data_IF_509182142225
#
_entry.id   IF_509182142225
#
_cell.length_a   1.000
_cell.length_b   1.000
_cell.length_c   1.000
_cell.angle_alpha   90.00
_cell.angle_beta   90.00
_cell.angle_gamma   90.00
#
_symmetry.space_group_name_H-M   'P 1'
#
loop_
_entity.id
_entity.type
_entity.pdbx_description
1 polymer ?
#
# COMPACT_ATOMS: atom_id res chain seq x y z
N UNK A 1 63.70 29.37 82.03
CA UNK A 1 63.76 30.53 80.63
C UNK A 1 63.90 29.61 79.29
N UNK A 2 62.93 30.36 78.26
CA UNK A 2 62.48 31.22 77.78
C UNK A 2 60.84 31.28 77.31
N UNK A 3 60.22 32.30 77.26
CA UNK A 3 58.56 32.07 76.76
C UNK A 3 58.36 32.32 75.29
N UNK A 4 57.63 31.87 74.93
CA UNK A 4 56.69 31.90 73.77
C UNK A 4 56.21 33.77 73.13
N UNK A 5 56.06 34.04 71.98
CA UNK A 5 55.80 35.22 71.65
C UNK A 5 54.58 35.32 70.34
N UNK A 6 53.61 35.49 70.21
CA UNK A 6 52.55 35.27 69.10
C UNK A 6 53.24 36.34 68.10
N UNK A 7 52.02 36.07 66.66
CA UNK A 7 52.89 37.08 65.29
C UNK A 7 51.20 36.64 64.90
N UNK A 8 50.22 38.18 64.37
CA UNK A 8 49.38 38.55 63.83
C UNK A 8 49.65 38.11 62.61
N UNK A 9 48.43 37.58 61.54
CA UNK A 9 48.23 37.18 60.31
C UNK A 9 46.58 37.03 60.34
N UNK A 10 45.71 38.09 61.44
CA UNK A 10 44.19 37.42 61.30
C UNK A 10 43.93 38.62 60.56
N UNK A 11 43.07 38.28 59.48
CA UNK A 11 41.93 39.65 58.27
C UNK A 11 41.87 38.81 57.53
N UNK A 12 42.53 38.33 56.71
CA UNK A 12 42.63 38.24 55.36
C UNK A 12 41.66 36.44 54.86
N UNK A 13 41.75 35.75 55.18
CA UNK A 13 41.09 34.71 55.16
C UNK A 13 39.66 34.30 55.46
N UNK A 14 39.13 35.44 55.59
CA UNK A 14 37.62 35.55 56.32
C UNK A 14 36.67 35.61 54.83
N UNK A 15 37.59 37.14 54.11
CA UNK A 15 36.87 37.79 52.93
C UNK A 15 37.32 36.30 51.83
N UNK A 16 38.04 35.76 51.61
CA UNK A 16 38.28 34.69 50.81
C UNK A 16 36.97 33.43 50.66
N UNK A 17 36.83 33.27 51.77
CA UNK A 17 36.00 32.10 52.29
C UNK A 17 34.59 32.81 51.99
N UNK A 18 34.08 33.96 52.12
CA UNK A 18 32.67 34.59 51.83
C UNK A 18 32.75 34.98 50.14
N UNK A 19 33.69 35.07 49.64
CA UNK A 19 34.09 35.26 47.93
C UNK A 19 33.89 33.61 47.52
N UNK A 20 34.38 32.66 48.21
CA UNK A 20 33.73 31.18 47.09
C UNK A 20 32.71 30.78 47.59
N UNK A 21 32.06 31.02 48.82
CA UNK A 21 30.60 30.92 49.66
C UNK A 21 29.68 31.42 48.38
N UNK A 22 29.97 32.56 47.77
CA UNK A 22 29.28 33.79 47.16
C UNK A 22 29.49 33.04 45.63
N UNK A 23 30.96 32.94 45.08
CA UNK A 23 30.83 32.19 43.63
C UNK A 23 30.34 30.92 43.76
N UNK A 24 30.11 30.12 44.77
CA UNK A 24 29.28 28.83 44.59
C UNK A 24 27.95 28.89 44.52
N UNK A 25 27.40 29.74 45.21
CA UNK A 25 25.88 30.11 44.77
C UNK A 25 25.49 30.51 43.55
N UNK A 26 26.59 31.08 42.89
CA UNK A 26 26.30 31.60 41.02
C UNK A 26 26.51 30.32 40.54
N UNK A 27 26.61 29.33 40.82
CA UNK A 27 26.68 28.54 40.11
C UNK A 27 25.40 27.26 40.38
N UNK A 28 24.99 27.53 41.26
CA UNK A 28 23.51 27.13 41.49
C UNK A 28 22.39 27.55 41.42
N UNK A 29 22.71 29.53 40.94
CA UNK A 29 21.63 29.43 40.14
C UNK A 29 21.14 29.36 39.01
N UNK A 30 20.13 28.32 38.95
CA UNK A 30 19.91 27.68 37.28
C UNK A 30 18.77 29.07 36.77
N UNK A 31 19.90 29.94 36.03
CA UNK A 31 19.24 30.52 35.23
C UNK A 31 18.46 29.74 33.33
N UNK A 32 17.18 30.41 33.20
CA UNK A 32 16.52 29.34 32.91
C UNK A 32 17.25 29.03 31.54
N UNK A 33 17.22 27.88 31.46
CA UNK A 33 17.61 26.57 30.43
C UNK A 33 15.79 27.03 30.13
N UNK A 34 15.08 27.26 29.26
CA UNK A 34 13.95 27.49 28.39
C UNK A 34 14.22 26.11 27.68
N UNK A 35 14.39 24.61 27.93
CA UNK A 35 14.95 23.63 27.41
C UNK A 35 14.03 23.56 25.86
N UNK A 36 14.24 23.79 24.64
CA UNK A 36 13.41 23.82 23.68
C UNK A 36 12.72 22.73 23.42
N UNK A 37 11.36 22.87 23.43
CA UNK A 37 10.00 22.03 23.36
C UNK A 37 10.88 20.49 22.30
N UNK A 38 10.77 19.59 22.75
CA UNK A 38 11.26 18.46 22.52
C UNK A 38 10.92 18.32 20.71
N UNK A 39 9.97 19.29 20.13
CA UNK A 39 9.08 19.13 18.85
C UNK A 39 10.63 19.93 18.15
N UNK A 40 11.34 20.63 18.53
CA UNK A 40 12.53 21.31 17.97
C UNK A 40 14.04 20.85 17.57
N UNK A 41 13.66 19.78 18.12
CA UNK A 41 14.84 18.49 18.12
C UNK A 41 14.36 17.79 16.82
N UNK A 42 13.52 17.94 16.44
CA UNK A 42 12.90 17.10 15.34
C UNK A 42 12.51 18.21 14.39
N UNK A 43 13.79 18.59 14.10
CA UNK A 43 14.06 19.35 12.86
C UNK A 43 14.31 18.35 11.46
N UNK A 44 12.60 18.82 10.39
CA UNK A 44 12.77 17.79 9.50
C UNK A 44 13.71 18.23 8.69
N UNK A 45 14.33 17.35 8.06
CA UNK A 45 15.66 16.97 6.97
C UNK A 45 15.30 18.35 5.87
N UNK A 46 16.25 19.40 5.84
CA UNK A 46 16.44 20.22 5.20
C UNK A 46 16.12 19.57 3.95
N UNK A 47 14.90 20.21 3.18
CA UNK A 47 14.95 19.80 1.38
C UNK A 47 16.17 20.13 1.38
N UNK A 48 16.61 18.82 0.10
CA UNK A 48 17.48 18.59 -0.95
C UNK A 48 17.55 20.28 -1.45
N UNK A 49 18.71 20.89 -1.88
CA UNK A 49 19.25 22.64 -2.83
C UNK A 49 18.00 22.21 -4.08
N UNK A 50 17.94 20.64 -4.83
CA UNK A 50 17.40 20.90 -6.14
C UNK A 50 16.14 20.67 -5.82
N UNK A 51 15.32 20.02 -4.96
CA UNK A 51 14.43 20.37 -4.67
C UNK A 51 13.51 21.39 -4.25
N UNK A 52 14.40 22.37 -3.36
CA UNK A 52 14.18 23.19 -3.15
C UNK A 52 14.00 24.16 -4.40
N UNK A 53 14.69 24.09 -5.04
CA UNK A 53 14.68 24.75 -6.45
C UNK A 53 13.86 24.63 -7.44
N UNK A 54 13.43 23.34 -7.14
CA UNK A 54 12.14 22.94 -8.06
C UNK A 54 10.34 23.69 -7.90
N UNK A 55 10.79 23.43 -6.42
CA UNK A 55 9.18 23.90 -5.72
C UNK A 55 9.10 25.41 -5.93
N UNK A 56 10.32 26.12 -5.79
CA UNK A 56 10.38 27.45 -6.07
C UNK A 56 9.90 27.91 -7.72
N UNK A 57 10.91 27.25 -8.28
CA UNK A 57 10.26 27.34 -10.01
C UNK A 57 8.98 26.91 -10.31
N UNK A 58 8.14 25.85 -9.35
CA UNK A 58 7.09 25.22 -10.02
C UNK A 58 5.89 26.34 -9.03
N UNK A 59 6.36 27.03 -8.29
CA UNK A 59 5.61 28.34 -7.61
C UNK A 59 5.29 29.49 -8.39
N UNK A 60 6.39 29.53 -9.16
CA UNK A 60 6.70 30.81 -10.10
C UNK A 60 5.79 31.09 -11.52
N UNK A 61 6.13 29.34 -11.58
CA UNK A 61 5.72 29.08 -12.92
C UNK A 61 3.76 29.23 -12.86
N UNK A 62 3.65 29.16 -11.75
CA UNK A 62 1.90 28.79 -11.50
C UNK A 62 0.73 29.94 -11.91
N UNK A 63 0.03 30.33 -12.66
CA UNK A 63 -1.15 30.81 -12.84
C UNK A 63 -1.66 31.38 -10.71
N UNK A 64 -1.56 32.90 -10.92
CA UNK A 64 -2.64 32.85 -9.84
C UNK A 64 -3.69 32.15 -9.80
N UNK A 65 -4.42 31.64 -8.67
CA UNK A 65 -5.67 31.04 -8.14
C UNK A 65 -5.57 29.34 -8.65
N UNK A 66 -4.20 28.80 -9.06
CA UNK A 66 -3.96 27.88 -9.69
C UNK A 66 -4.11 26.82 -8.34
N UNK A 67 -4.28 25.22 -8.19
CA UNK A 67 -4.32 24.62 -7.51
C UNK A 67 -3.31 23.59 -8.01
N UNK A 68 -2.52 22.89 -7.87
CA UNK A 68 -1.85 21.59 -8.41
C UNK A 68 -2.93 20.58 -7.49
N UNK A 69 -2.96 19.23 -8.45
CA UNK A 69 -3.58 18.64 -8.28
C UNK A 69 -3.09 16.60 -8.39
N UNK A 70 -2.35 16.40 -7.58
CA UNK A 70 -1.61 15.07 -7.72
C UNK A 70 -2.22 13.71 -8.08
N UNK A 71 -1.85 12.98 -8.94
CA UNK A 71 -2.93 11.64 -9.34
C UNK A 71 -3.08 11.16 -7.91
N UNK A 72 -4.49 10.38 -7.71
CA UNK A 72 -4.67 9.81 -6.71
C UNK A 72 -4.63 8.21 -6.22
N UNK A 73 -4.79 7.67 -7.22
CA UNK A 73 -4.48 6.52 -7.45
C UNK A 73 -2.88 5.76 -7.63
N UNK A 74 -2.34 5.79 -6.97
CA UNK A 74 -0.63 5.92 -6.84
C UNK A 74 -0.19 5.66 -5.18
N UNK A 75 1.04 4.56 -5.29
CA UNK A 75 1.19 4.18 -3.80
C UNK A 75 1.95 5.29 -3.00
N UNK A 76 2.37 6.39 -3.90
CA UNK A 76 2.76 7.20 -3.17
C UNK A 76 2.26 8.68 -4.22
N UNK A 77 1.65 9.64 -2.86
CA UNK A 77 0.99 10.96 -3.71
C UNK A 77 1.80 11.83 -3.84
N UNK A 78 2.33 12.52 -4.67
CA UNK A 78 3.45 13.55 -4.97
C UNK A 78 3.01 14.98 -5.68
N UNK A 79 3.14 16.04 -5.39
CA UNK A 79 2.74 17.25 -5.76
C UNK A 79 3.29 17.50 -7.02
N UNK A 80 4.32 16.64 -7.48
CA UNK A 80 5.18 16.03 -8.48
C UNK A 80 5.30 15.02 -8.82
N UNK A 81 6.02 14.76 -10.27
CA UNK A 81 6.20 13.54 -10.77
C UNK A 81 7.66 13.52 -11.22
N UNK A 82 8.54 12.86 -11.10
CA UNK A 82 10.31 12.72 -11.69
C UNK A 82 10.17 11.48 -12.81
N UNK A 83 9.92 11.61 -14.08
CA UNK A 83 9.91 11.36 -15.32
C UNK A 83 10.83 11.24 -16.23
N UNK A 84 11.77 10.40 -16.33
CA UNK A 84 12.71 10.80 -17.59
C UNK A 84 11.96 10.58 -19.21
N UNK A 85 11.17 11.82 -19.36
CA UNK A 85 10.57 11.92 -20.59
C UNK A 85 11.06 11.66 -22.06
N UNK A 86 12.36 12.16 -21.64
CA UNK A 86 13.09 11.77 -23.23
C UNK A 86 14.01 11.00 -23.38
N UNK A 87 14.57 10.21 -22.66
CA UNK A 87 15.21 9.04 -22.01
C UNK A 87 16.49 9.50 -22.21
N UNK A 88 16.93 10.47 -21.30
CA UNK A 88 18.48 10.92 -21.59
C UNK A 88 19.25 10.75 -20.31
N UNK A 89 18.25 9.76 -19.55
CA UNK A 89 18.68 9.33 -18.47
C UNK A 89 18.64 10.61 -16.97
N UNK A 90 18.12 11.57 -16.82
CA UNK A 90 17.69 12.71 -16.46
C UNK A 90 16.09 12.79 -16.19
N UNK A 91 15.70 12.81 -15.35
CA UNK A 91 14.45 13.03 -14.99
C UNK A 91 14.04 14.66 -15.35
N UNK A 92 12.61 14.50 -15.64
CA UNK A 92 11.93 15.94 -15.67
C UNK A 92 10.89 15.92 -15.00
N UNK A 93 10.68 16.99 -14.12
CA UNK A 93 9.61 17.27 -13.36
C UNK A 93 8.31 17.41 -13.79
N UNK A 94 6.97 16.51 -13.57
CA UNK A 94 5.55 16.77 -14.29
C UNK A 94 5.13 17.10 -13.08
N UNK A 95 4.21 18.29 -13.54
CA UNK A 95 3.41 18.87 -12.67
C UNK A 95 1.93 19.21 -12.84
N UNK A 96 0.81 18.78 -12.39
CA UNK A 96 -0.83 19.39 -12.80
C UNK A 96 -0.92 19.97 -11.97
N UNK A 97 -1.97 21.21 -12.54
CA UNK A 97 -2.70 22.13 -11.83
C UNK A 97 -3.69 22.51 -12.03
N UNK A 98 -4.95 22.74 -11.61
CA UNK A 98 -6.19 22.74 -11.89
C UNK A 98 -6.60 24.30 -12.05
N UNK A 99 -7.72 25.26 -12.71
CA UNK A 99 -8.02 26.44 -12.62
C UNK A 99 -9.68 26.52 -12.79
N UNK A 100 -10.25 27.15 -12.32
CA UNK A 100 -11.62 27.34 -12.89
C UNK A 100 -11.46 28.50 -13.99
N UNK A 101 -12.27 27.60 -15.15
CA UNK A 101 -12.60 28.76 -16.35
C UNK A 101 -13.80 28.32 -16.52
N UNK A 102 -14.82 29.57 -16.76
CA UNK A 102 -16.02 29.48 -16.73
C UNK A 102 -16.86 28.52 -16.19
N UNK A 103 -16.95 27.99 -15.14
CA UNK A 103 -17.88 27.43 -14.28
C UNK A 103 -17.07 25.86 -14.21
N UNK A 104 -16.04 25.03 -15.43
CA UNK A 104 -15.34 24.18 -15.03
C UNK A 104 -13.88 24.58 -14.43
N UNK A 105 -13.35 23.29 -14.20
CA UNK A 105 -11.96 22.91 -14.08
C UNK A 105 -11.41 22.91 -15.37
N UNK A 106 -10.51 22.90 -15.80
CA UNK A 106 -9.13 23.28 -16.29
C UNK A 106 -8.35 22.84 -15.76
N UNK A 107 -7.52 21.53 -16.33
CA UNK A 107 -6.20 20.43 -16.30
C UNK A 107 -5.46 21.02 -17.16
N UNK A 108 -4.36 21.49 -16.56
CA UNK A 108 -2.85 21.86 -17.01
C UNK A 108 -1.71 21.29 -16.48
N UNK A 109 -1.37 21.08 -17.47
CA UNK A 109 0.49 19.83 -17.55
C UNK A 109 1.37 21.26 -16.89
N UNK A 110 2.13 20.90 -15.91
CA UNK A 110 3.50 21.22 -16.54
C UNK A 110 4.62 20.65 -16.44
N UNK A 111 5.63 20.64 -18.05
CA UNK A 111 6.84 19.90 -17.66
C UNK A 111 7.96 20.83 -17.60
N UNK A 112 9.09 20.34 -16.49
CA UNK A 112 10.23 21.21 -15.89
C UNK A 112 11.25 20.06 -16.39
N UNK A 113 11.89 20.71 -17.36
CA UNK A 113 13.18 19.85 -17.59
C UNK A 113 14.52 20.72 -16.63
N UNK A 114 15.41 19.72 -16.13
CA UNK A 114 16.67 20.06 -15.41
C UNK A 114 18.12 20.58 -15.79
N UNK A 115 17.90 21.75 -16.50
CA UNK A 115 19.04 22.10 -17.09
C UNK A 115 20.09 22.53 -15.86
N UNK A 116 21.29 21.42 -16.03
CA UNK A 116 22.80 22.33 -14.92
C UNK A 116 22.01 21.98 -13.59
N UNK A 117 21.98 23.22 -13.13
CA UNK A 117 21.60 23.54 -11.53
C UNK A 117 20.17 23.85 -11.57
N UNK A 118 19.43 24.53 -12.85
CA UNK A 118 18.20 24.76 -12.76
C UNK A 118 17.05 24.52 -13.66
N UNK A 119 15.91 24.48 -12.91
CA UNK A 119 14.51 23.97 -13.79
C UNK A 119 14.24 24.93 -15.12
N UNK A 120 13.71 24.52 -15.56
CA UNK A 120 13.53 25.47 -16.94
C UNK A 120 11.93 24.45 -17.48
N UNK A 121 10.94 25.30 -17.39
CA UNK A 121 9.99 25.13 -18.08
C UNK A 121 9.30 25.08 -19.38
N UNK A 122 9.50 23.76 -20.13
CA UNK A 122 9.13 23.10 -21.15
C UNK A 122 7.72 23.36 -22.04
N UNK A 123 7.01 22.98 -20.49
CA UNK A 123 5.80 22.60 -21.65
C UNK A 123 4.80 23.68 -20.23
N UNK A 124 3.14 24.14 -20.46
CA UNK A 124 2.47 24.61 -20.12
C UNK A 124 1.63 24.57 -20.75
N UNK A 125 0.27 23.45 -21.00
CA UNK A 125 -0.72 23.21 -22.06
C UNK A 125 -2.06 22.91 -20.92
N UNK A 126 -3.09 23.10 -21.14
CA UNK A 126 -4.36 22.33 -21.11
C UNK A 126 -4.37 21.35 -21.35
N UNK A 127 -5.24 20.02 -21.06
CA UNK A 127 -4.93 18.65 -21.50
C UNK A 127 -5.88 18.14 -21.13
N UNK A 128 -7.04 18.49 -20.10
CA UNK A 128 -8.28 18.08 -19.85
C UNK A 128 -9.26 18.86 -19.33
N UNK A 129 -10.68 18.48 -19.23
CA UNK A 129 -11.49 19.14 -18.30
C UNK A 129 -11.90 18.46 -16.87
N UNK A 130 -11.60 18.61 -15.65
CA UNK A 130 -11.69 17.78 -14.52
C UNK A 130 -11.06 18.32 -13.51
N UNK A 131 -11.96 17.50 -12.36
CA UNK A 131 -11.76 18.03 -10.89
C UNK A 131 -10.26 17.69 -10.81
N UNK A 132 -10.36 16.50 -10.59
CA UNK A 132 -8.39 15.57 -10.60
C UNK A 132 -7.96 14.72 -11.42
N UNK A 133 -6.72 14.37 -11.17
CA UNK A 133 -6.09 13.30 -11.68
C UNK A 133 -6.58 11.58 -10.86
N UNK A 134 -6.89 10.96 -11.24
CA UNK A 134 -7.15 9.82 -10.79
C UNK A 134 -6.33 8.78 -11.10
N UNK A 135 -5.24 8.77 -12.11
CA UNK A 135 -4.42 7.68 -12.60
C UNK A 135 -3.11 8.66 -13.44
N UNK A 136 -1.88 8.33 -13.28
CA UNK A 136 -0.94 8.73 -14.45
C UNK A 136 0.18 6.95 -14.56
N UNK A 137 0.22 7.26 -16.04
CA UNK A 137 0.59 6.08 -16.11
C UNK A 137 1.89 6.44 -16.89
N UNK A 138 3.11 6.21 -17.11
CA UNK A 138 4.15 6.43 -17.55
C UNK A 138 4.53 5.54 -19.39
N UNK A 139 4.03 5.63 -20.31
CA UNK A 139 4.22 4.70 -21.48
C UNK A 139 5.82 4.63 -22.25
N UNK A 140 6.64 3.11 -21.71
CA UNK A 140 7.97 3.09 -22.56
C UNK A 140 7.44 2.35 -23.55
N UNK A 141 8.52 2.66 -24.27
CA UNK A 141 8.46 1.70 -25.86
C UNK A 141 9.64 1.50 -26.24
N UNK A 142 10.23 0.45 -26.00
CA UNK A 142 12.20 0.30 -26.13
C UNK A 142 12.01 1.13 -27.75
N UNK A 143 11.70 1.36 -28.33
CA UNK A 143 11.55 1.41 -30.27
C UNK A 143 11.81 3.18 -30.03
N UNK A 144 10.87 3.64 -29.22
CA UNK A 144 11.52 5.01 -29.47
C UNK A 144 12.04 5.63 -28.31
N UNK A 145 12.41 6.91 -28.29
CA UNK A 145 13.19 7.73 -28.35
C UNK A 145 12.84 8.17 -26.86
N UNK A 146 11.28 8.87 -26.52
CA UNK A 146 10.47 9.28 -25.74
C UNK A 146 9.09 8.92 -25.19
N UNK A 147 9.32 9.02 -23.87
CA UNK A 147 8.77 8.38 -23.26
C UNK A 147 6.96 9.20 -23.33
N UNK A 148 6.08 8.73 -23.18
CA UNK A 148 4.50 9.07 -23.48
C UNK A 148 3.75 9.03 -21.70
N UNK A 149 2.51 9.51 -21.72
CA UNK A 149 1.88 9.48 -20.33
C UNK A 149 0.30 9.25 -20.84
N UNK A 150 0.10 7.86 -20.15
CA UNK A 150 -1.37 7.94 -19.61
C UNK A 150 -1.96 8.47 -18.51
N UNK A 151 -3.01 9.36 -18.33
CA UNK A 151 -3.95 10.02 -17.62
C UNK A 151 -5.35 9.90 -17.58
N UNK A 152 -5.38 9.24 -16.17
CA UNK A 152 -6.83 9.45 -15.70
C UNK A 152 -7.40 10.59 -15.29
N UNK A 153 -8.40 11.10 -15.44
CA UNK A 153 -8.77 12.49 -15.38
C UNK A 153 -10.41 12.58 -14.73
N UNK A 154 -10.53 12.63 -13.86
CA UNK A 154 -11.62 12.76 -12.89
C UNK A 154 -12.56 13.98 -13.55
N UNK A 155 -13.53 13.96 -13.45
CA UNK A 155 -14.89 15.14 -14.08
C UNK A 155 -16.00 14.36 -12.79
N UNK A 156 -17.00 15.36 -12.70
CA UNK A 156 -18.10 15.39 -12.14
C UNK A 156 -19.72 13.95 -12.35
N UNK A 157 -19.24 13.64 -13.32
CA UNK A 157 -19.95 12.38 -13.77
C UNK A 157 -19.17 11.20 -14.01
N UNK A 158 -17.51 11.77 -14.76
CA UNK A 158 -17.17 9.91 -14.90
C UNK A 158 -15.50 10.31 -14.87
N UNK A 159 -14.82 9.04 -14.87
CA UNK A 159 -13.61 9.06 -15.36
C UNK A 159 -13.10 9.24 -16.62
N UNK A 160 -12.28 9.73 -17.10
CA UNK A 160 -11.97 10.05 -19.06
C UNK A 160 -9.97 9.74 -18.69
N UNK A 161 -9.61 8.85 -19.93
CA UNK A 161 -8.28 9.02 -19.90
C UNK A 161 -7.82 8.91 -20.84
N UNK A 162 -6.86 9.89 -20.85
CA UNK A 162 -6.21 10.52 -21.91
C UNK A 162 -4.88 10.09 -22.48
N UNK A 163 -4.40 10.22 -23.34
CA UNK A 163 -3.05 10.23 -23.91
C UNK A 163 -2.38 11.21 -23.61
N UNK A 164 -1.02 11.45 -23.84
CA UNK A 164 -0.31 12.32 -23.78
C UNK A 164 0.94 12.44 -24.58
N UNK A 165 1.03 12.72 -25.62
CA UNK A 165 2.48 12.61 -26.74
C UNK A 165 3.08 14.25 -26.64
N UNK A 166 4.44 13.87 -27.00
CA UNK A 166 5.26 15.22 -27.28
C UNK A 166 5.82 15.88 -26.06
N UNK A 167 5.59 15.57 -24.91
CA UNK A 167 5.65 16.30 -24.12
C UNK A 167 6.97 16.74 -23.86
N UNK A 168 8.05 16.88 -24.56
CA UNK A 168 9.03 17.79 -24.68
C UNK A 168 9.29 18.77 -25.83
N UNK A 169 7.70 18.83 -26.51
CA UNK A 169 7.70 20.27 -27.35
C UNK A 169 6.85 21.22 -26.38
N UNK A 170 6.30 22.33 -27.25
CA UNK A 170 5.94 23.18 -26.61
C UNK A 170 4.75 23.30 -26.69
N UNK A 171 4.24 22.14 -28.36
CA UNK A 171 2.55 21.83 -28.17
C UNK A 171 2.42 20.26 -28.18
N UNK A 172 1.66 19.78 -27.06
CA UNK A 172 1.89 18.61 -26.75
C UNK A 172 0.90 17.80 -27.34
N UNK A 173 0.39 16.74 -27.82
CA UNK A 173 -0.23 15.87 -28.26
C UNK A 173 -1.10 15.30 -27.44
N UNK A 174 -2.91 16.04 -27.39
CA UNK A 174 -3.64 15.17 -26.13
C UNK A 174 -4.61 14.62 -27.05
N UNK A 175 -4.73 13.21 -27.00
CA UNK A 175 -5.50 12.14 -27.34
C UNK A 175 -6.97 11.88 -26.29
N UNK A 176 -7.85 12.47 -26.36
CA UNK A 176 -8.94 11.65 -25.41
C UNK A 176 -9.36 10.37 -25.87
N UNK A 177 -9.14 9.60 -25.12
CA UNK A 177 -9.72 7.80 -25.72
C UNK A 177 -11.13 7.49 -25.39
N UNK A 178 -11.09 7.03 -23.93
CA UNK A 178 -12.66 6.95 -23.71
C UNK A 178 -12.85 7.19 -22.12
N UNK A 179 -13.75 6.85 -22.00
CA UNK A 179 -14.65 6.76 -20.22
C UNK A 179 -14.18 5.59 -19.48
N UNK A 180 -14.18 5.72 -18.38
CA UNK A 180 -13.93 4.04 -17.23
C UNK A 180 -14.50 4.34 -15.97
N UNK A 181 -14.81 2.99 -15.50
CA UNK A 181 -14.89 2.80 -13.79
C UNK A 181 -13.82 2.83 -13.33
N UNK A 182 -12.42 1.76 -13.88
CA UNK A 182 -11.43 1.04 -13.58
C UNK A 182 -10.89 1.16 -14.76
N UNK A 183 -9.81 1.18 -14.34
CA UNK A 183 -8.21 1.70 -15.56
C UNK A 183 -7.06 0.33 -14.91
N UNK A 184 -6.49 -0.12 -15.46
CA UNK A 184 -5.18 -0.61 -15.64
C UNK A 184 -4.42 -1.16 -17.10
N UNK A 185 -3.13 -0.42 -16.94
CA UNK A 185 -2.54 -0.77 -17.82
C UNK A 185 -0.97 -1.12 -17.84
N UNK A 186 -0.61 -2.61 -18.16
CA UNK A 186 0.74 -3.36 -18.03
C UNK A 186 0.75 -3.91 -19.06
N UNK A 187 2.28 -4.48 -19.08
CA UNK A 187 2.72 -5.73 -20.33
C UNK A 187 1.80 -7.04 -19.93
N UNK A 188 0.48 -7.18 -20.70
CA UNK A 188 -0.27 -8.50 -20.58
C UNK A 188 0.21 -9.61 -21.22
N UNK A 189 0.48 -9.45 -22.27
CA UNK A 189 1.32 -10.67 -22.85
C UNK A 189 2.08 -10.79 -22.87
N UNK A 190 3.62 -9.89 -22.32
CA UNK A 190 4.68 -9.90 -22.08
C UNK A 190 5.89 -9.78 -23.24
N UNK A 191 5.23 -9.16 -24.09
CA UNK A 191 5.48 -8.30 -25.64
C UNK A 191 6.14 -7.16 -25.32
N UNK A 192 6.49 -6.63 -23.99
CA UNK A 192 7.43 -5.51 -23.77
C UNK A 192 6.66 -4.08 -24.25
N UNK A 193 5.27 -4.32 -24.46
CA UNK A 193 4.54 -3.25 -24.67
C UNK A 193 3.68 -3.08 -23.86
N UNK A 194 3.04 -1.69 -23.40
CA UNK A 194 1.54 -2.21 -22.15
C UNK A 194 0.33 -1.98 -22.98
N UNK A 195 -0.31 -3.31 -22.80
CA UNK A 195 -1.70 -2.91 -22.95
C UNK A 195 -2.68 -2.10 -21.86
N UNK A 196 -3.89 -2.01 -22.35
CA UNK A 196 -4.61 -1.31 -21.70
C UNK A 196 -6.11 -1.70 -21.53
N UNK A 197 -6.69 -2.02 -20.15
CA UNK A 197 -7.63 -2.31 -19.82
C UNK A 197 -9.06 -1.65 -19.31
N UNK A 198 -10.14 -0.89 -19.45
CA UNK A 198 -10.91 -0.53 -18.81
C UNK A 198 -11.94 -1.45 -18.67
N UNK A 199 -12.65 -1.09 -17.25
CA UNK A 199 -14.27 -1.55 -16.97
C UNK A 199 -14.85 -0.10 -17.47
N UNK A 200 -16.05 -0.40 -17.72
CA UNK A 200 -17.06 0.52 -18.13
C UNK A 200 -18.81 -0.01 -17.30
N UNK A 201 -19.29 0.78 -16.63
CA UNK A 201 -20.58 0.65 -16.37
C UNK A 201 -21.41 1.30 -17.36
N UNK A 202 -22.33 0.47 -17.40
CA UNK A 202 -23.72 0.99 -18.36
C UNK A 202 -25.01 0.22 -18.08
N UNK A 203 -25.51 -0.30 -19.43
CA UNK A 203 -26.83 -1.07 -19.44
C UNK A 203 -25.91 -2.62 -18.98
N UNK A 204 -25.16 -2.80 -19.31
CA UNK A 204 -24.19 -3.93 -18.99
C UNK A 204 -22.56 -3.57 -18.85
N UNK A 205 -22.17 -4.14 -17.95
CA UNK A 205 -20.67 -3.73 -17.17
C UNK A 205 -19.86 -4.91 -18.60
N UNK A 206 -19.26 -3.94 -19.35
CA UNK A 206 -17.99 -4.40 -20.27
C UNK A 206 -16.60 -4.22 -19.64
N UNK A 207 -15.81 -5.10 -20.08
CA UNK A 207 -14.39 -4.84 -20.10
C UNK A 207 -14.04 -4.89 -21.68
N UNK A 208 -13.02 -3.40 -21.85
CA UNK A 208 -12.50 -2.99 -23.14
C UNK A 208 -11.08 -3.10 -23.20
N UNK A 209 -10.93 -3.89 -24.47
CA UNK A 209 -9.20 -4.70 -24.21
C UNK A 209 -8.62 -3.34 -25.35
N UNK A 210 -7.63 -2.90 -25.16
CA UNK A 210 -6.42 -2.21 -25.94
C UNK A 210 -5.54 -2.68 -26.20
N UNK A 211 -4.80 -3.49 -27.41
CA UNK A 211 -3.53 -4.29 -27.70
C UNK A 211 -2.80 -3.34 -27.13
N UNK A 212 -2.58 -1.49 -27.36
CA UNK A 212 -1.72 -0.68 -27.31
C UNK A 212 -1.74 0.86 -26.64
N UNK A 213 -1.71 0.72 -25.75
CA UNK A 213 -1.51 2.34 -25.03
C UNK A 213 -1.07 3.16 -25.32
N UNK A 214 -0.47 2.89 -26.17
CA UNK A 214 0.61 4.28 -27.47
C UNK A 214 -0.37 4.23 -28.38
N UNK A 215 -1.02 3.27 -28.93
CA UNK A 215 -1.99 3.58 -30.56
C UNK A 215 -3.32 2.77 -30.08
N UNK A 216 -3.90 3.67 -29.02
CA UNK A 216 -5.13 2.72 -28.70
C UNK A 216 -6.02 2.54 -29.37
N UNK A 217 -6.47 1.48 -29.85
CA UNK A 217 -7.58 0.81 -31.02
C UNK A 217 -8.13 0.27 -30.27
N UNK A 218 -9.64 -0.37 -30.28
CA UNK A 218 -10.20 -1.18 -29.65
C UNK A 218 -10.14 -2.63 -30.06
N UNK A 219 -9.74 -3.50 -29.01
CA UNK A 219 -9.42 -4.79 -30.06
C UNK A 219 -10.69 -5.69 -29.39
N UNK A 220 -10.94 -6.02 -28.59
CA UNK A 220 -12.05 -6.33 -27.97
C UNK A 220 -13.22 -5.71 -26.73
N UNK A 221 -13.92 -6.00 -26.83
CA UNK A 221 -14.99 -5.72 -25.69
C UNK A 221 -15.85 -6.89 -25.07
N UNK A 222 -16.05 -7.28 -24.26
CA UNK A 222 -16.37 -8.49 -23.18
C UNK A 222 -17.69 -7.63 -22.23
N UNK A 223 -18.73 -8.35 -22.50
CA UNK A 223 -19.77 -8.18 -21.57
C UNK A 223 -19.38 -9.33 -19.91
N UNK A 224 -19.77 -8.51 -19.15
CA UNK A 224 -19.11 -9.42 -17.84
C UNK A 224 -20.47 -9.86 -17.25
N UNK A 225 -20.29 -11.13 -16.79
CA UNK A 225 -21.57 -11.35 -15.75
C UNK A 225 -22.11 -10.12 -14.09
N UNK A 226 -22.31 -9.85 -14.44
CA UNK A 226 -22.68 -7.89 -13.53
C UNK A 226 -24.06 -7.98 -13.51
N UNK A 227 -24.84 -7.96 -11.97
CA UNK A 227 -25.94 -8.15 -11.82
C UNK A 227 -25.91 -6.62 -11.38
N UNK A 228 -27.54 -5.91 -11.33
CA UNK A 228 -28.02 -4.62 -10.82
C UNK A 228 -27.40 -5.36 -9.21
N UNK A 229 -26.83 -4.40 -8.06
CA UNK A 229 -26.72 -4.34 -6.69
C UNK A 229 -25.31 -4.89 -6.88
N UNK A 230 -24.48 -5.79 -7.80
CA UNK A 230 -23.36 -5.85 -7.36
C UNK A 230 -22.24 -4.62 -7.20
N UNK A 231 -21.51 -4.46 -6.44
CA UNK A 231 -20.52 -3.31 -5.91
C UNK A 231 -19.24 -3.62 -6.56
N UNK A 232 -18.58 -2.64 -6.84
CA UNK A 232 -17.27 -2.40 -7.17
C UNK A 232 -16.52 -1.64 -6.05
N UNK A 233 -16.49 -2.32 -4.53
CA UNK A 233 -15.60 -1.19 -3.72
C UNK A 233 -14.51 -0.63 -4.13
N UNK A 234 -13.93 0.70 -3.59
CA UNK A 234 -12.49 1.20 -3.78
C UNK A 234 -11.45 0.11 -3.79
N UNK A 235 -11.52 -0.83 -2.69
CA UNK A 235 -10.45 -2.07 -2.68
C UNK A 235 -10.47 -3.00 -3.07
N UNK A 236 -11.39 -3.44 -4.08
CA UNK A 236 -12.22 -4.47 -4.98
C UNK A 236 -10.82 -4.48 -6.38
N UNK A 237 -9.83 -5.35 -6.82
CA UNK A 237 -9.17 -5.78 -7.85
C UNK A 237 -9.87 -5.59 -9.35
N UNK A 238 -8.94 -4.90 -9.43
CA UNK A 238 -9.17 -4.48 -11.10
C UNK A 238 -7.93 -4.29 -11.94
N UNK A 239 -6.86 -5.31 -11.83
CA UNK A 239 -5.40 -4.98 -12.25
C UNK A 239 -4.73 -6.58 -12.75
N UNK A 240 -3.45 -5.98 -13.30
CA UNK A 240 -2.67 -7.00 -13.83
C UNK A 240 -1.64 -7.87 -13.52
N UNK A 241 -1.68 -9.29 -12.78
CA UNK A 241 -0.43 -9.59 -12.04
C UNK A 241 -0.11 -10.79 -12.65
N UNK A 242 1.06 -11.46 -12.09
CA UNK A 242 1.26 -12.84 -12.45
C UNK A 242 0.56 -13.98 -11.85
N UNK A 243 -0.16 -14.69 -12.31
CA UNK A 243 -1.45 -15.89 -12.05
C UNK A 243 -0.60 -17.13 -11.85
N UNK A 244 0.62 -17.33 -12.43
CA UNK A 244 0.97 -18.80 -12.12
C UNK A 244 2.34 -19.17 -12.14
N UNK A 245 2.82 -20.52 -11.93
CA UNK A 245 4.41 -20.57 -11.73
C UNK A 245 4.87 -20.29 -13.04
N UNK A 246 3.93 -20.40 -14.52
CA UNK A 246 4.79 -20.03 -15.37
C UNK A 246 4.95 -18.63 -16.10
N UNK A 247 4.72 -17.97 -14.96
CA UNK A 247 4.48 -16.48 -14.58
C UNK A 247 4.02 -16.12 -15.84
N UNK A 248 2.63 -16.46 -16.31
CA UNK A 248 1.72 -15.72 -17.08
C UNK A 248 0.98 -14.35 -16.23
N UNK A 249 0.94 -13.53 -17.20
CA UNK A 249 0.26 -12.44 -16.68
C UNK A 249 -1.68 -12.43 -16.72
N UNK A 250 -1.92 -11.89 -15.53
CA UNK A 250 -3.46 -12.12 -16.17
C UNK A 250 -4.57 -10.94 -15.48
N UNK A 251 -5.41 -10.57 -15.26
CA UNK A 251 -6.07 -9.62 -15.55
C UNK A 251 -6.95 -10.17 -14.28
N UNK A 252 -7.29 -9.63 -13.26
CA UNK A 252 -8.37 -10.53 -11.85
C UNK A 252 -9.11 -8.96 -11.66
N UNK A 253 -9.98 -9.69 -11.98
CA UNK A 253 -11.53 -8.52 -11.72
C UNK A 253 -11.98 -8.94 -10.60
N UNK A 254 -12.38 -8.49 -9.13
CA UNK A 254 -13.27 -8.66 -8.21
C UNK A 254 -14.50 -7.67 -7.99
N UNK A 255 -15.67 -8.32 -7.41
CA UNK A 255 -16.73 -7.61 -7.22
C UNK A 255 -17.55 -7.70 -5.91
N UNK A 256 -17.95 -7.55 -5.24
CA UNK A 256 -19.24 -7.89 -3.89
C UNK A 256 -20.50 -8.03 -4.33
N UNK A 257 -20.98 -9.00 -4.49
CA UNK A 257 -22.51 -9.76 -4.25
C UNK A 257 -22.86 -10.36 -3.02
N UNK A 258 -24.18 -10.05 -2.24
CA UNK A 258 -24.46 -11.27 -1.56
C UNK A 258 -23.65 -10.80 -0.25
N UNK A 259 -22.27 -10.21 0.36
CA UNK A 259 -21.64 -9.89 1.20
C UNK A 259 -20.27 -11.38 0.73
N UNK A 260 -20.01 -11.29 -0.13
CA UNK A 260 -19.11 -12.43 -0.74
C UNK A 260 -18.33 -11.59 -1.17
N UNK A 261 -17.29 -11.76 -2.01
CA UNK A 261 -15.73 -11.76 -3.04
C UNK A 261 -16.21 -12.61 -4.52
N UNK A 262 -16.68 -11.85 -5.35
CA UNK A 262 -16.25 -12.38 -6.68
C UNK A 262 -15.70 -12.12 -7.22
N UNK A 263 -14.45 -13.36 -7.61
CA UNK A 263 -12.90 -12.90 -8.59
C UNK A 263 -13.56 -13.73 -9.99
N UNK A 264 -13.36 -12.74 -11.14
CA UNK A 264 -13.04 -13.45 -12.30
C UNK A 264 -11.65 -12.98 -12.62
N UNK A 265 -11.13 -13.97 -13.10
CA UNK A 265 -9.41 -14.74 -14.17
C UNK A 265 -9.71 -13.92 -15.71
N UNK A 266 -8.77 -13.05 -16.30
CA UNK A 266 -8.91 -13.30 -17.62
C UNK A 266 -7.13 -13.23 -18.03
N UNK A 267 -6.99 -14.17 -18.95
CA UNK A 267 -5.78 -14.50 -19.62
C UNK A 267 -5.49 -13.66 -20.79
N UNK A 268 -4.48 -13.58 -21.54
CA UNK A 268 -4.36 -12.70 -22.96
C UNK A 268 -3.95 -13.75 -24.19
N UNK A 269 -4.36 -14.65 -24.77
CA UNK A 269 -3.79 -15.33 -25.65
C UNK A 269 -3.78 -15.09 -26.55
N UNK A 270 -3.02 -15.11 -27.15
CA UNK A 270 -2.49 -14.17 -28.81
C UNK A 270 -2.51 -13.22 -28.69
N UNK A 271 -3.99 -12.69 -28.90
CA UNK A 271 -4.47 -11.47 -28.81
C UNK A 271 -6.34 -11.20 -27.95
N UNK A 272 -6.46 -12.17 -27.81
CA UNK A 272 -8.01 -12.74 -27.45
C UNK A 272 -7.75 -12.46 -25.63
N UNK A 273 -8.40 -11.09 -24.78
CA UNK A 273 -8.79 -11.57 -23.58
C UNK A 273 -10.02 -12.49 -23.16
N UNK A 274 -9.52 -13.94 -22.56
CA UNK A 274 -10.23 -14.76 -22.32
C UNK A 274 -10.64 -15.04 -20.67
N UNK A 275 -11.65 -15.26 -20.12
CA UNK A 275 -12.19 -15.89 -18.96
C UNK A 275 -11.02 -17.00 -18.82
N UNK A 276 -10.41 -17.15 -17.49
CA UNK A 276 -10.02 -18.75 -16.90
C UNK A 276 -10.98 -19.18 -16.71
N UNK A 277 -11.41 -20.67 -16.86
CA UNK A 277 -11.89 -21.37 -16.80
C UNK A 277 -11.94 -22.55 -15.91
N UNK A 278 -11.07 -22.66 -14.45
CA UNK A 278 -10.79 -23.28 -13.30
C UNK A 278 -11.52 -24.70 -13.10
N UNK A 279 -11.74 -25.67 -14.29
CA UNK A 279 -12.30 -26.97 -14.75
C UNK A 279 -13.56 -27.37 -14.32
N UNK A 280 -14.14 -26.03 -15.11
CA UNK A 280 -15.78 -26.24 -14.95
C UNK A 280 -16.14 -25.16 -13.55
N UNK A 281 -15.52 -24.33 -13.24
CA UNK A 281 -15.20 -22.82 -11.79
C UNK A 281 -14.69 -21.64 -12.54
N UNK A 282 -15.65 -20.77 -13.59
CA UNK A 282 -15.67 -19.96 -14.30
C UNK A 282 -15.21 -18.41 -13.42
N UNK A 283 -15.52 -18.55 -12.07
CA UNK A 283 -15.71 -17.83 -11.12
C UNK A 283 -15.30 -17.79 -9.38
N UNK A 284 -14.45 -17.90 -8.82
CA UNK A 284 -13.86 -17.65 -7.34
C UNK A 284 -14.51 -17.36 -6.23
N UNK A 285 -16.03 -17.85 -5.67
CA UNK A 285 -16.53 -16.85 -4.66
C UNK A 285 -15.95 -17.54 -3.65
N UNK A 286 -15.85 -16.85 -2.85
CA UNK A 286 -15.17 -16.19 -1.42
C UNK A 286 -15.70 -15.62 -0.24
N UNK A 287 -15.65 -15.30 0.62
CA UNK A 287 -16.40 -14.98 1.94
C UNK A 287 -15.36 -12.96 1.33
N UNK A 288 -16.31 -11.71 1.77
CA UNK A 288 -15.49 -10.94 1.52
C UNK A 288 -14.25 -10.57 1.82
N UNK A 289 -13.61 -9.85 1.56
CA UNK A 289 -12.20 -9.22 1.97
C UNK A 289 -11.55 -10.63 1.58
N UNK A 290 -11.86 -11.47 0.89
CA UNK A 290 -10.45 -12.85 1.16
C UNK A 290 -9.70 -12.39 -0.76
N UNK A 291 -8.88 -11.37 -0.73
CA UNK A 291 -8.82 -11.27 -1.52
C UNK A 291 -7.56 -12.19 -1.85
N UNK A 292 -7.27 -12.53 -3.66
CA UNK A 292 -5.79 -12.45 -4.15
C UNK A 292 -4.81 -11.91 -3.61
N UNK A 293 -3.55 -12.17 -3.10
CA UNK A 293 -2.64 -11.69 -2.88
C UNK A 293 -1.09 -12.41 -3.06
N UNK A 294 0.17 -12.14 -3.32
CA UNK A 294 1.32 -12.52 -3.09
C UNK A 294 2.03 -12.51 -1.56
N UNK A 295 1.26 -13.79 -0.69
CA UNK A 295 1.86 -13.92 0.30
C UNK A 295 3.28 -14.52 0.71
N UNK A 296 3.65 -15.13 -0.53
CA UNK A 296 5.14 -15.78 0.24
C UNK A 296 6.36 -15.15 -0.42
N UNK A 297 5.83 -13.80 -1.43
CA UNK A 297 6.67 -12.75 -1.86
C UNK A 297 7.69 -13.26 -3.51
N UNK A 298 7.11 -14.56 -3.89
CA UNK A 298 7.73 -15.20 -5.00
C UNK A 298 7.33 -14.55 -6.55
N UNK A 299 6.27 -13.59 -6.52
CA UNK A 299 6.00 -12.70 -7.62
C UNK A 299 5.07 -13.20 -8.33
N UNK A 300 3.88 -14.35 -7.70
CA UNK A 300 2.98 -14.85 -8.13
C UNK A 300 1.74 -14.88 -7.16
N UNK A 301 0.76 -14.23 -7.84
CA UNK A 301 -0.47 -13.84 -6.69
C UNK A 301 -1.15 -15.36 -6.10
N UNK A 302 -1.49 -15.13 -4.80
CA UNK A 302 -2.15 -16.69 -4.36
C UNK A 302 -3.66 -15.96 -4.38
N UNK A 303 -4.48 -17.13 -4.52
CA UNK A 303 -5.81 -17.04 -4.07
C UNK A 303 -6.08 -17.93 -2.98
N UNK A 304 -7.15 -16.97 -2.44
CA UNK A 304 -7.62 -17.04 -0.94
C UNK A 304 -8.41 -17.85 -0.60
N UNK A 305 -8.55 -18.63 -0.29
CA UNK A 305 -9.84 -19.53 0.09
C UNK A 305 -9.96 -19.82 1.34
N UNK A 306 -11.34 -19.19 2.14
CA UNK A 306 -11.63 -19.14 3.55
C UNK A 306 -12.25 -20.29 4.32
N UNK A 307 -11.94 -21.21 5.07
CA UNK A 307 -12.89 -22.99 5.55
C UNK A 307 -12.50 -22.57 7.33
N UNK A 308 -13.90 -22.74 7.62
CA UNK A 308 -13.68 -23.66 9.38
C UNK A 308 -13.37 -24.96 9.22
N UNK A 309 -12.01 -25.10 10.09
CA UNK A 309 -11.64 -26.26 10.15
C UNK A 309 -12.81 -27.35 11.29
N UNK A 310 -12.46 -28.33 11.03
CA UNK A 310 -13.39 -29.34 11.80
C UNK A 310 -12.70 -29.69 13.33
N UNK A 311 -13.57 -29.25 14.00
CA UNK A 311 -13.37 -29.29 15.62
C UNK A 311 -13.55 -27.84 15.97
N UNK A 312 -13.11 -26.55 14.98
CA UNK A 312 -13.34 -25.54 15.52
C UNK A 312 -14.55 -24.92 16.20
N UNK A 313 -14.14 -24.40 17.75
CA UNK A 313 -15.30 -23.66 18.65
C UNK A 313 -14.63 -22.29 18.85
N UNK A 314 -16.09 -21.66 18.40
CA UNK A 314 -15.86 -20.11 18.66
C UNK A 314 -16.43 -19.69 20.37
N UNK A 315 -16.58 -18.76 20.55
CA UNK A 315 -17.29 -18.08 21.79
C UNK A 315 -18.71 -18.53 21.91
N UNK A 316 -19.74 -18.62 20.39
CA UNK A 316 -20.92 -19.10 20.27
C UNK A 316 -20.85 -19.87 19.15
N UNK A 317 -22.08 -20.68 19.07
CA UNK A 317 -22.07 -21.18 18.11
C UNK A 317 -21.79 -20.97 16.54
N UNK A 318 -22.67 -20.15 16.58
CA UNK A 318 -22.74 -19.34 14.80
C UNK A 318 -20.97 -18.14 14.77
N UNK A 319 -20.40 -17.86 15.80
CA UNK A 319 -19.04 -17.72 15.81
C UNK A 319 -17.70 -18.30 15.37
N UNK A 320 -18.10 -19.72 14.55
CA UNK A 320 -16.30 -20.58 14.49
C UNK A 320 -15.24 -19.99 13.86
N UNK A 321 -14.24 -19.77 14.49
CA UNK A 321 -13.19 -19.61 13.31
C UNK A 321 -12.88 -20.17 12.35
N UNK A 322 -12.59 -19.33 11.24
CA UNK A 322 -12.16 -19.42 9.98
C UNK A 322 -10.52 -19.09 9.52
N UNK A 323 -9.78 -20.19 8.85
CA UNK A 323 -8.78 -20.10 8.66
C UNK A 323 -8.85 -19.48 7.13
N UNK A 324 -7.81 -18.48 6.87
CA UNK A 324 -7.58 -18.26 5.06
C UNK A 324 -6.41 -18.70 5.10
N UNK A 325 -6.43 -19.94 3.42
CA UNK A 325 -5.38 -20.95 3.13
C UNK A 325 -5.10 -20.02 1.90
N UNK A 326 -3.96 -19.82 0.91
CA UNK A 326 -3.94 -19.08 0.06
C UNK A 326 -3.00 -20.29 -0.47
N UNK A 327 -3.29 -20.13 -2.03
CA UNK A 327 -3.27 -21.34 -3.19
C UNK A 327 -2.29 -20.64 -4.37
N UNK A 328 -1.48 -20.99 -4.91
CA UNK A 328 -0.86 -20.37 -6.17
C UNK A 328 -1.13 -21.73 -7.12
N UNK A 329 -2.27 -20.88 -8.19
CA UNK A 329 -2.32 -21.59 -9.27
C UNK A 329 -0.88 -22.11 -9.96
N UNK A 330 -0.76 -23.53 -10.94
CA UNK A 330 0.27 -23.86 -11.20
C UNK A 330 -0.42 -24.04 -12.78
N UNK A 331 -1.11 -23.22 -13.31
CA UNK A 331 -1.72 -23.38 -14.95
C UNK A 331 -2.27 -24.32 -15.26
N UNK A 332 -2.74 -25.56 -14.65
CA UNK A 332 -3.56 -26.63 -14.88
C UNK A 332 -4.73 -26.55 -14.43
N UNK A 333 -6.07 -26.19 -14.95
CA UNK A 333 -7.91 -26.58 -14.50
C UNK A 333 -7.86 -28.17 -14.43
N UNK A 334 -7.66 -28.56 -13.18
CA UNK A 334 -8.40 -30.10 -13.22
C UNK A 334 -9.31 -30.18 -11.92
N UNK A 335 -9.91 -30.70 -11.89
CA UNK A 335 -10.84 -31.00 -10.91
C UNK A 335 -10.63 -32.10 -9.51
N UNK A 336 -11.00 -31.87 -8.81
CA UNK A 336 -12.22 -30.42 -7.79
C UNK A 336 -11.23 -29.33 -7.59
N UNK A 337 -11.48 -28.61 -7.74
CA UNK A 337 -11.03 -26.87 -7.94
C UNK A 337 -10.20 -27.11 -6.41
N UNK A 338 -9.09 -26.58 -6.34
CA UNK A 338 -8.12 -26.36 -5.15
C UNK A 338 -7.32 -27.80 -4.94
N UNK A 339 -7.66 -28.49 -5.36
CA UNK A 339 -7.33 -29.97 -5.58
C UNK A 339 -5.96 -30.08 -6.06
N UNK A 340 -6.57 -30.39 -7.43
CA UNK A 340 -5.26 -29.96 -8.61
C UNK A 340 -5.05 -28.97 -9.63
N UNK A 341 -4.23 -28.69 -9.62
CA UNK A 341 -4.01 -27.49 -10.21
C UNK A 341 -3.47 -26.47 -9.31
N UNK A 342 -3.67 -26.17 -8.33
CA UNK A 342 -3.18 -25.44 -6.65
C UNK A 342 -2.54 -25.67 -5.92
N UNK A 343 -1.27 -25.31 -5.18
CA UNK A 343 -0.48 -25.80 -4.59
C UNK A 343 -0.63 -24.82 -3.05
N UNK A 344 -1.08 -25.08 -2.32
CA UNK A 344 -1.09 -24.15 -1.20
C UNK A 344 0.27 -23.79 -0.69
N UNK A 345 0.09 -22.42 -0.07
CA UNK A 345 1.18 -21.91 -0.07
C UNK A 345 1.50 -21.50 1.35
N UNK A 346 -0.05 -20.59 2.10
CA UNK A 346 0.21 -19.96 3.49
C UNK A 346 -1.21 -20.61 4.05
N UNK A 347 -0.91 -21.09 5.26
CA UNK A 347 -2.42 -20.32 5.96
C UNK A 347 -2.34 -19.58 6.73
N UNK A 348 -3.27 -18.42 7.52
CA UNK A 348 -3.69 -18.09 8.45
C UNK A 348 -4.72 -17.76 9.10
N UNK A 349 -4.95 -17.45 10.48
CA UNK A 349 -6.00 -17.41 11.10
C UNK A 349 -5.75 -15.40 11.40
N UNK A 350 -7.13 -15.02 10.86
CA UNK A 350 -7.03 -13.61 11.50
C UNK A 350 -7.93 -13.45 12.31
N UNK A 351 -7.81 -12.54 13.54
CA UNK A 351 -8.70 -12.43 14.17
C UNK A 351 -8.97 -10.43 14.29
N UNK A 352 -9.98 -10.78 13.23
CA UNK A 352 -10.62 -9.10 13.36
C UNK A 352 -11.12 -8.15 14.76
N UNK A 353 -11.37 -8.91 15.73
CA UNK A 353 -11.69 -8.68 16.89
C UNK A 353 -10.70 -8.08 17.70
N UNK A 354 -9.72 -9.28 17.80
CA UNK A 354 -8.66 -8.60 18.65
C UNK A 354 -7.14 -8.45 17.71
N UNK A 355 -7.85 -7.75 16.35
CA UNK A 355 -6.47 -7.34 15.70
C UNK A 355 -5.19 -8.39 15.28
N UNK A 356 -5.19 -9.27 14.96
CA UNK A 356 -4.25 -9.45 15.01
C UNK A 356 -4.38 -10.90 14.20
N UNK A 357 -3.09 -11.42 13.75
CA UNK A 357 -3.20 -12.54 11.98
C UNK A 357 -2.40 -13.56 13.02
N UNK A 358 -2.42 -14.50 12.66
CA UNK A 358 -1.24 -15.84 13.19
C UNK A 358 -1.28 -16.46 12.19
N UNK A 359 0.07 -16.73 11.41
CA UNK A 359 0.36 -16.97 10.26
C UNK A 359 0.78 -18.53 10.44
N UNK A 360 0.30 -19.67 10.08
CA UNK A 360 0.72 -20.82 10.26
C UNK A 360 2.19 -21.52 10.01
N UNK A 361 2.85 -22.41 10.35
CA UNK A 361 4.32 -22.77 10.01
C UNK A 361 3.66 -23.46 8.71
N UNK A 362 4.30 -24.19 8.06
CA UNK A 362 4.27 -24.82 6.81
C UNK A 362 4.08 -26.43 7.47
N UNK A 363 4.81 -27.39 9.06
CA UNK A 363 4.18 -28.04 8.80
C UNK A 363 2.88 -28.03 10.04
N UNK A 364 2.12 -26.96 9.87
CA UNK A 364 0.81 -26.88 10.64
C UNK A 364 -0.69 -26.90 9.33
N UNK A 365 0.03 -27.27 8.07
CA UNK A 365 -1.21 -26.36 7.29
C UNK A 365 -1.67 -27.88 7.12
N UNK A 366 -2.99 -27.58 6.88
CA UNK A 366 -4.32 -28.56 7.02
C UNK A 366 -4.66 -29.33 8.39
N UNK A 367 -3.64 -28.95 9.06
CA UNK A 367 -3.87 -30.02 10.71
C UNK A 367 -4.33 -29.54 11.84
N UNK A 368 -4.47 -28.27 11.77
CA UNK A 368 -5.07 -26.95 13.13
C UNK A 368 -6.44 -27.37 13.09
N UNK A 369 -7.18 -27.17 14.70
CA UNK A 369 -8.01 -26.60 14.55
C UNK A 369 -8.44 -25.52 15.76
N UNK A 370 -9.00 -24.56 15.53
CA UNK A 370 -8.81 -23.60 16.42
C UNK A 370 -9.81 -23.05 17.59
N UNK A 371 -9.72 -23.30 18.72
CA UNK A 371 -10.59 -23.02 20.13
C UNK A 371 -10.71 -21.38 20.68
N UNK A 372 -11.43 -20.53 20.08
CA UNK A 372 -11.77 -19.20 20.71
C UNK A 372 -12.65 -18.77 21.93
N UNK A 373 -11.66 -18.80 22.91
CA UNK A 373 -12.63 -19.30 24.25
C UNK A 373 -12.33 -17.83 24.97
N UNK A 374 -12.60 -17.44 26.33
CA UNK A 374 -12.89 -16.18 27.34
C UNK A 374 -11.50 -15.09 26.37
N UNK A 375 -10.60 -15.14 26.66
CA UNK A 375 -9.31 -14.18 26.06
C UNK A 375 -8.23 -15.13 25.21
N UNK A 376 -8.27 -16.13 24.91
CA UNK A 376 -7.75 -17.07 24.56
C UNK A 376 -8.26 -17.74 23.26
N UNK A 377 -7.60 -17.77 22.38
CA UNK A 377 -6.68 -18.39 21.14
C UNK A 377 -6.35 -19.66 21.07
N UNK A 378 -6.33 -20.70 20.98
CA UNK A 378 -5.39 -21.91 21.10
C UNK A 378 -5.56 -22.84 19.21
N UNK A 379 -4.44 -23.03 19.31
CA UNK A 379 -3.89 -23.65 18.17
C UNK A 379 -4.36 -25.31 18.17
N UNK A 380 -5.05 -26.16 17.62
CA UNK A 380 -5.04 -27.43 18.12
C UNK A 380 -4.47 -28.38 16.90
N UNK A 381 -3.97 -29.04 17.59
CA UNK A 381 -3.89 -30.16 16.80
C UNK A 381 -4.65 -31.11 16.64
N UNK A 382 -5.24 -31.42 15.24
CA UNK A 382 -6.59 -32.30 15.35
C UNK A 382 -5.87 -34.03 15.07
N UNK A 383 -4.72 -33.96 15.07
CA UNK A 383 -4.61 -35.69 15.07
C UNK A 383 -4.22 -36.19 16.21
N UNK A 384 -3.95 -35.11 17.03
CA UNK A 384 -2.76 -35.15 18.37
C UNK A 384 -3.57 -35.23 19.76
N UNK A 385 -4.56 -34.10 19.21
CA UNK A 385 -5.61 -33.45 20.10
C UNK A 385 -4.57 -32.46 21.12
N UNK A 386 -3.26 -32.50 20.60
CA UNK A 386 -2.23 -31.73 21.30
C UNK A 386 -2.70 -29.74 20.86
N UNK A 387 -1.95 -28.93 22.32
CA UNK A 387 -2.37 -27.04 21.85
C UNK A 387 -0.98 -27.02 21.34
N UNK A 388 -0.55 -27.05 19.89
CA UNK A 388 0.39 -26.39 19.57
C UNK A 388 0.97 -24.58 20.08
N UNK A 389 -0.01 -23.81 19.79
CA UNK A 389 0.07 -22.52 19.93
C UNK A 389 -1.05 -22.18 20.84
N UNK A 390 -0.99 -21.45 22.41
CA UNK A 390 -2.26 -20.79 22.39
C UNK A 390 -1.72 -19.35 22.81
N UNK A 391 -1.90 -18.31 22.46
CA UNK A 391 -2.48 -17.04 22.53
C UNK A 391 -3.24 -16.21 23.55
N UNK A 392 -2.99 -15.68 24.65
CA UNK A 392 -3.66 -15.10 25.26
C UNK A 392 -3.75 -13.68 25.49
N UNK A 393 -4.77 -13.05 25.00
CA UNK A 393 -5.48 -11.51 24.81
C UNK A 393 -5.75 -10.34 26.18
N UNK A 394 -4.74 -9.63 26.70
CA UNK A 394 -5.18 -9.19 27.64
C UNK A 394 -4.88 -7.48 27.21
N UNK A 395 -6.73 -6.96 27.67
CA UNK A 395 -6.62 -5.25 27.54
C UNK A 395 -5.78 -4.68 28.24
N UNK A 396 -5.03 -3.56 27.36
CA UNK A 396 -3.73 -3.13 27.90
C UNK A 396 -3.49 -2.13 29.36
N UNK A 397 -4.93 -1.42 29.82
CA UNK A 397 -5.10 -1.39 30.94
C UNK A 397 -5.03 -2.12 32.12
N UNK A 398 -5.09 -3.65 31.95
CA UNK A 398 -5.32 -4.92 32.93
C UNK A 398 -3.89 -6.25 32.76
N UNK A 399 -3.18 -5.15 32.00
CA UNK A 399 -1.72 -6.20 31.88
C UNK A 399 -1.12 -6.06 32.76
N UNK A 400 -0.58 -7.36 33.23
CA UNK A 400 0.29 -7.17 34.80
C UNK A 400 1.69 -7.68 34.46
N UNK A 401 2.80 -7.54 34.39
CA UNK A 401 4.09 -8.22 33.64
C UNK A 401 4.01 -9.76 34.52
N UNK A 402 4.29 -10.57 34.67
CA UNK A 402 4.51 -11.78 35.10
C UNK A 402 6.18 -12.41 34.24
N UNK A 403 6.70 -12.86 35.55
CA UNK A 403 7.62 -13.93 34.98
C UNK A 403 6.92 -15.28 34.05
N UNK A 404 5.91 -15.91 34.20
CA UNK A 404 5.54 -17.19 33.85
C UNK A 404 4.26 -16.79 32.43
N UNK A 405 4.71 -15.55 31.94
CA UNK A 405 4.33 -14.86 30.90
C UNK A 405 5.29 -14.23 30.10
N UNK A 406 5.08 -14.24 28.78
CA UNK A 406 5.89 -13.69 27.75
C UNK A 406 5.42 -12.48 26.80
N UNK A 407 5.87 -11.19 26.81
CA UNK A 407 4.76 -10.37 25.99
C UNK A 407 5.32 -10.43 24.73
N UNK A 408 4.58 -10.81 23.43
CA UNK A 408 5.03 -10.95 22.27
C UNK A 408 4.73 -10.01 21.52
N UNK A 409 3.84 -8.79 21.54
CA UNK A 409 3.47 -8.23 20.70
C UNK A 409 2.43 -6.89 21.72
N UNK A 410 2.60 -5.78 21.42
CA UNK A 410 1.64 -4.67 21.88
C UNK A 410 0.63 -4.47 20.89
N UNK A 411 -0.40 -4.34 21.26
CA UNK A 411 -1.17 -2.91 20.01
C UNK A 411 -2.11 -2.07 20.14
N UNK A 412 -2.80 -1.49 20.00
CA UNK A 412 -3.31 0.16 20.75
C UNK A 412 -3.89 -0.01 21.88
N UNK A 413 -5.28 -1.86 21.87
CA UNK A 413 -6.13 -1.77 22.87
C UNK A 413 -5.26 -3.11 23.45
N UNK A 414 -4.82 -3.83 23.46
CA UNK A 414 -4.22 -5.32 24.08
C UNK A 414 -2.76 -5.60 24.00
N UNK A 415 -2.51 -6.33 25.05
CA UNK A 415 -1.18 -6.56 25.05
C UNK A 415 -1.81 -8.30 24.93
N UNK A 416 -0.54 -9.17 23.70
CA UNK A 416 -0.68 -10.44 23.57
C UNK A 416 0.35 -10.98 23.96
N UNK A 417 -0.34 -11.97 25.01
CA UNK A 417 1.01 -12.86 25.53
C UNK A 417 0.93 -14.09 25.45
N UNK A 418 2.03 -14.98 25.59
CA UNK A 418 2.00 -16.78 25.67
C UNK A 418 2.83 -16.83 26.77
N UNK A 419 2.17 -18.46 27.07
CA UNK A 419 2.73 -18.84 28.36
C UNK A 419 4.63 -19.33 28.17
N UNK A 420 5.38 -18.45 29.29
CA UNK A 420 7.08 -18.59 29.12
C UNK A 420 7.23 -20.12 28.85
N UNK A 421 7.32 -20.55 27.81
CA UNK A 421 7.25 -21.88 27.25
C UNK A 421 8.16 -21.89 26.24
N UNK A 422 9.27 -22.74 26.13
CA UNK A 422 10.17 -22.87 25.04
C UNK A 422 9.40 -23.14 23.27
N UNK A 423 8.76 -24.03 23.56
CA UNK A 423 7.60 -24.69 22.48
C UNK A 423 6.61 -22.92 21.81
N UNK A 424 6.80 -22.18 22.64
CA UNK A 424 5.97 -21.47 22.17
C UNK A 424 6.68 -20.03 21.32
N UNK A 425 7.70 -19.74 22.05
CA UNK A 425 8.56 -19.14 21.66
C UNK A 425 8.97 -18.85 20.31
N UNK A 426 8.95 -20.00 19.23
CA UNK A 426 9.16 -20.38 17.94
C UNK A 426 7.84 -19.65 17.01
N UNK A 427 7.06 -19.63 17.48
CA UNK A 427 5.62 -19.21 17.34
C UNK A 427 5.53 -17.71 17.17
N UNK A 428 6.30 -17.15 18.20
CA UNK A 428 5.83 -15.55 18.60
C UNK A 428 5.95 -14.76 17.39
N UNK A 429 7.02 -15.09 16.37
CA UNK A 429 7.24 -14.04 15.09
C UNK A 429 6.23 -14.12 14.07
N UNK A 430 5.24 -15.10 14.15
CA UNK A 430 4.17 -15.59 13.42
C UNK A 430 2.92 -14.40 14.00
N UNK A 431 2.83 -14.20 14.53
CA UNK A 431 1.73 -13.21 15.38
C UNK A 431 2.18 -12.16 14.57
N UNK A 432 1.18 -11.37 14.17
CA UNK A 432 1.47 -10.19 13.64
C UNK A 432 0.32 -9.21 14.08
N UNK A 433 0.20 -8.01 14.37
CA UNK A 433 -1.06 -6.65 14.10
C UNK A 433 -1.83 -7.05 12.61
N UNK A 434 -2.80 -6.57 12.89
CA UNK A 434 -3.10 -6.52 11.89
C UNK A 434 -3.09 -4.77 11.51
N UNK A 435 -2.50 -4.46 10.43
CA UNK A 435 -2.44 -2.84 9.76
C UNK A 435 -4.04 -2.20 9.10
#
# INVERSE_FOLDING_TARGET
MIKFEESTYGKDLSLMKYFVIFLSTLYLAGCGLTLPHPASLLEHPALPEWEKSLKTKIDEDLPTQAEIVAPRNQSISRLYELIDLNRDGREEAVTFYRMQDQGTFQITLLVHERMKKKWVLRVSQPIATGRSIDQLHVLTDPTKTRNQLVIGVTSLEKNTVYLLKDLMKPSIDVTKIDTYDRLTIADLNQDQRQDMVLLKKGQSTELVYYEEALTPAVRQTTSLPIQEGDLFADHDLFEIDTINAAKKKGLLVSFTREAKMHLLVFQLDQTKLSPVDFAGTPEIIEPMYTFPKDVDQDGIVEFAHQYTPKGSIGRSAEEKPQITAYYAWNGTSVQPFLESGFELREEQYIDLEYNFVMRFPANWATRETIEKKDNRVRFINRETGTIDFELEIIPKNQYIASHQKKKIKEGIDYVYVITANQSYEEYATNVALVE
#
